data_IF_793669199539
#
_entry.id   IF_793669199539
#
_cell.length_a   1.000
_cell.length_b   1.000
_cell.length_c   1.000
_cell.angle_alpha   90.00
_cell.angle_beta   90.00
_cell.angle_gamma   90.00
#
_symmetry.space_group_name_H-M   'P 1'
#
loop_
_entity.id
_entity.type
_entity.pdbx_description
1 polymer ?
#
# COMPACT_ATOMS: atom_id res chain seq x y z
N UNK A 1 -1.51 -4.47 10.21
CA UNK A 1 -0.77 -4.69 9.42
C UNK A 1 -1.11 -4.90 8.03
N UNK A 2 -0.35 -4.66 6.59
CA UNK A 2 -0.81 -5.21 5.70
C UNK A 2 0.31 -6.42 5.19
N UNK A 3 -0.43 -7.63 4.08
CA UNK A 3 0.00 -8.61 3.87
C UNK A 3 0.68 -8.51 2.68
N UNK A 4 1.79 -9.48 2.46
CA UNK A 4 2.22 -9.56 1.01
C UNK A 4 1.09 -10.03 0.07
N UNK A 5 0.84 -9.04 -1.00
CA UNK A 5 0.23 -8.97 -2.28
C UNK A 5 -1.35 -8.33 -1.81
N UNK A 6 -1.55 -7.93 -0.43
CA UNK A 6 -2.54 -7.11 -0.66
C UNK A 6 -2.83 -5.88 -1.78
N UNK A 7 -3.93 -5.29 -1.76
CA UNK A 7 -3.69 -3.57 -2.27
C UNK A 7 -4.61 -2.82 -1.69
N UNK A 8 -3.45 -1.73 -1.44
CA UNK A 8 -3.89 -0.88 -0.65
C UNK A 8 -3.87 0.79 -1.11
N UNK A 9 -5.06 1.32 -0.63
CA UNK A 9 -4.28 2.91 -1.37
C UNK A 9 -3.57 3.65 -0.12
N UNK A 10 -2.57 4.49 -1.03
CA UNK A 10 -1.46 5.12 -0.59
C UNK A 10 -1.77 6.36 -0.81
N UNK A 11 -2.04 7.72 0.41
CA UNK A 11 -2.35 8.62 0.07
C UNK A 11 -3.18 9.40 -0.70
N UNK A 12 -2.34 10.38 -1.85
CA UNK A 12 -2.64 10.35 -3.11
C UNK A 12 -1.98 9.94 -4.55
N UNK A 13 -0.97 8.61 -4.03
CA UNK A 13 -0.41 7.84 -5.02
C UNK A 13 -1.44 6.98 -5.50
N UNK A 14 -2.78 6.50 -5.26
CA UNK A 14 -3.84 5.59 -5.57
C UNK A 14 -3.64 4.32 -4.56
N UNK A 15 -3.72 3.09 -6.03
CA UNK A 15 -4.03 2.00 -5.58
C UNK A 15 -2.76 1.37 -5.26
N UNK A 16 -1.99 0.83 -4.43
CA UNK A 16 -0.65 0.17 -4.75
C UNK A 16 -0.67 -1.21 -4.17
N UNK A 17 0.23 -2.31 -4.70
CA UNK A 17 0.11 -3.18 -4.37
C UNK A 17 1.25 -3.82 -3.23
N UNK A 18 1.23 -4.38 -2.20
CA UNK A 18 2.03 -4.76 -1.01
C UNK A 18 3.31 -5.94 -1.92
N UNK A 19 4.33 -5.65 -2.23
CA UNK A 19 5.23 -6.85 -3.09
C UNK A 19 6.42 -6.77 -1.94
N UNK A 20 6.79 -6.31 -1.07
CA UNK A 20 7.77 -7.05 -0.36
C UNK A 20 7.07 -6.09 1.24
N UNK A 21 7.65 -6.79 2.75
CA UNK A 21 8.21 -6.30 4.09
C UNK A 21 9.11 -6.64 4.81
N UNK A 22 9.82 -5.37 5.31
CA UNK A 22 11.10 -5.98 5.36
C UNK A 22 11.77 -4.56 5.78
N UNK A 23 13.02 -5.41 6.03
CA UNK A 23 14.30 -4.66 5.72
C UNK A 23 14.38 -3.71 4.84
N UNK A 24 15.17 -2.01 4.25
CA UNK A 24 15.39 -2.14 3.15
C UNK A 24 16.94 -2.60 3.01
N UNK A 25 17.63 -2.76 1.92
CA UNK A 25 19.05 -2.48 1.85
C UNK A 25 19.71 -1.68 0.85
N UNK A 26 19.56 -0.59 1.31
CA UNK A 26 19.41 0.85 0.71
C UNK A 26 20.46 1.00 1.49
N UNK A 27 21.51 1.91 0.64
CA UNK A 27 22.69 1.95 1.66
C UNK A 27 22.59 3.71 2.26
N UNK A 28 22.96 3.66 3.53
CA UNK A 28 22.32 4.91 4.46
C UNK A 28 21.17 4.65 5.05
N UNK A 29 20.31 3.86 4.83
CA UNK A 29 19.03 3.11 5.21
C UNK A 29 19.02 2.76 6.73
N UNK A 30 18.94 2.69 7.75
CA UNK A 30 18.44 2.26 8.81
C UNK A 30 17.86 0.53 8.97
N UNK A 31 18.59 -0.10 9.17
CA UNK A 31 18.30 -1.79 9.10
C UNK A 31 17.08 -2.06 9.70
N UNK A 32 16.90 -1.77 11.22
CA UNK A 32 15.76 -2.00 12.24
C UNK A 32 14.62 -1.54 11.70
N UNK A 33 14.49 -0.63 10.85
CA UNK A 33 13.42 0.29 10.22
C UNK A 33 12.76 -1.09 9.28
N UNK A 34 11.85 -1.75 10.15
CA UNK A 34 10.53 -2.15 8.92
C UNK A 34 9.67 -1.49 7.60
N UNK A 35 10.01 -1.94 6.71
CA UNK A 35 9.16 -0.82 5.86
C UNK A 35 8.93 -1.91 4.55
N UNK A 36 7.36 -1.13 4.28
CA UNK A 36 6.31 -2.16 3.10
C UNK A 36 7.34 -1.40 2.07
N UNK A 37 6.96 -2.15 0.76
CA UNK A 37 7.16 -2.32 -0.70
C UNK A 37 6.59 -1.88 -1.31
N UNK A 38 5.94 -1.09 -1.89
CA UNK A 38 4.60 -0.70 -2.91
C UNK A 38 4.53 -0.03 -4.35
N UNK A 39 4.43 -1.25 -4.97
CA UNK A 39 3.80 -1.07 -6.53
C UNK A 39 2.55 -0.66 -6.81
N UNK A 40 2.90 0.74 -7.15
CA UNK A 40 1.53 1.44 -7.41
C UNK A 40 0.90 0.91 -9.21
N UNK A 41 -0.55 0.40 -8.84
CA UNK A 41 -1.07 0.00 -10.17
C UNK A 41 -1.11 0.47 -11.37
N UNK A 42 -1.19 1.69 -11.17
CA UNK A 42 -1.37 2.66 -12.96
C UNK A 42 -0.53 3.24 -13.21
N UNK A 43 0.90 3.51 -12.19
CA UNK A 43 2.25 3.87 -12.57
C UNK A 43 3.21 2.82 -12.28
N UNK A 44 3.76 2.01 -13.53
CA UNK A 44 4.49 0.76 -13.20
C UNK A 44 6.21 1.51 -13.38
N UNK A 45 6.46 2.89 -13.38
CA UNK A 45 7.56 3.30 -13.59
C UNK A 45 8.36 3.92 -12.20
N UNK A 46 7.57 4.04 -10.64
CA UNK A 46 7.63 4.23 -9.71
C UNK A 46 8.20 2.91 -8.40
N UNK A 47 8.61 2.75 -7.44
CA UNK A 47 8.63 1.79 -6.21
C UNK A 47 8.48 2.99 -5.30
N UNK A 48 7.44 2.61 -4.27
CA UNK A 48 7.19 3.00 -2.80
C UNK A 48 7.98 2.52 -2.08
N UNK A 49 8.69 3.30 -0.75
CA UNK A 49 8.92 2.72 0.81
C UNK A 49 8.35 3.42 1.58
N UNK A 50 7.72 2.78 2.48
CA UNK A 50 7.06 3.60 3.37
C UNK A 50 7.44 2.48 4.68
N UNK A 51 7.38 2.92 6.03
CA UNK A 51 7.77 2.27 7.50
C UNK A 51 6.67 1.95 7.99
N UNK A 52 6.35 0.19 8.26
CA UNK A 52 5.22 -0.25 8.77
C UNK A 52 4.06 0.61 9.49
N UNK A 53 4.83 1.10 10.42
CA UNK A 53 4.52 2.56 11.33
C UNK A 53 4.04 3.87 10.86
N UNK A 54 4.36 3.89 9.83
CA UNK A 54 3.89 5.40 9.28
C UNK A 54 2.95 5.71 9.59
N UNK A 55 2.56 7.34 10.37
CA UNK A 55 1.44 7.41 10.74
C UNK A 55 0.95 8.77 9.87
N UNK A 56 1.83 9.17 9.22
CA UNK A 56 1.75 10.57 8.12
C UNK A 56 1.12 10.53 7.15
N UNK A 57 0.94 9.80 6.96
CA UNK A 57 0.23 9.40 5.34
C UNK A 57 -0.94 8.43 5.37
N UNK A 58 -2.13 8.64 5.36
CA UNK A 58 -3.30 7.96 5.19
C UNK A 58 -3.29 5.97 4.38
N UNK A 59 -3.32 5.24 5.14
CA UNK A 59 -3.20 3.83 4.55
C UNK A 59 -4.18 3.12 4.72
N UNK A 60 -4.75 2.77 3.54
CA UNK A 60 -6.19 1.73 3.54
C UNK A 60 -6.45 0.99 3.12
N UNK A 61 -6.78 -0.73 3.45
CA UNK A 61 -7.23 -1.19 2.21
C UNK A 61 -8.21 -1.23 0.99
N UNK A 62 -8.08 -1.43 -0.20
CA UNK A 62 -9.24 -1.40 -0.79
C UNK A 62 -10.19 -2.75 -0.59
N UNK A 63 -11.25 -2.37 -1.18
CA UNK A 63 -12.46 -2.63 -0.86
C UNK A 63 -12.58 -4.05 -1.84
N UNK A 64 -13.67 -4.98 -1.23
CA UNK A 64 -13.91 -6.22 -1.81
C UNK A 64 -14.25 -5.67 -2.63
N UNK A 65 -14.64 -6.67 -3.71
CA UNK A 65 -15.42 -7.04 -5.20
C UNK A 65 -17.06 -7.21 -4.51
N UNK A 66 -16.97 -7.71 -3.69
CA UNK A 66 -18.62 -7.67 -3.08
C UNK A 66 -19.20 -6.69 -2.20
N UNK A 67 -18.13 -5.70 -1.37
CA UNK A 67 -18.27 -4.81 -0.79
C UNK A 67 -18.42 -3.78 -1.62
N UNK A 68 -18.10 -3.74 -2.92
CA UNK A 68 -17.81 -2.44 -4.16
C UNK A 68 -19.32 -2.60 -4.46
N UNK A 69 -19.97 -3.61 -5.09
CA UNK A 69 -21.18 -4.18 -5.41
C UNK A 69 -22.23 -3.78 -4.63
N UNK A 70 -22.19 -4.13 -3.14
CA UNK A 70 -22.90 -3.24 -2.31
C UNK A 70 -23.35 -2.41 -1.82
N UNK A 71 -22.12 -1.83 -2.42
CA UNK A 71 -22.08 0.34 -2.64
C UNK A 71 -22.57 0.79 -4.13
N UNK A 72 -22.07 -0.08 -5.18
CA UNK A 72 -23.35 0.20 -5.75
C UNK A 72 -24.60 0.07 -6.17
N UNK A 73 -25.23 -0.88 -5.90
CA UNK A 73 -26.75 -0.85 -5.47
C UNK A 73 -27.53 0.25 -4.50
N UNK A 74 -26.60 0.83 -3.40
CA UNK A 74 -26.74 1.89 -2.86
C UNK A 74 -26.69 3.47 -3.23
N UNK A 75 -26.28 3.45 -4.61
CA UNK A 75 -26.13 4.63 -5.12
C UNK A 75 -27.89 4.74 -5.75
N UNK A 76 -28.51 5.88 -5.73
CA UNK A 76 -29.73 6.22 -6.52
C UNK A 76 -29.81 6.32 -7.39
#
# INVERSE_FOLDING_TARGET
MYELGDFIIYGNHGVCKVEDIGSLDISGVDKSIECYTLQPVFSKASTLYTPVDNDKVSMRKVITNDEALELIKQIP
#
